data_IF_746626339526
#
_entry.id   IF_746626339526
#
_cell.length_a   1.000
_cell.length_b   1.000
_cell.length_c   1.000
_cell.angle_alpha   90.00
_cell.angle_beta   90.00
_cell.angle_gamma   90.00
#
_symmetry.space_group_name_H-M   'P 1'
#
loop_
_entity.id
_entity.type
_entity.pdbx_description
1 polymer ?
#
# COMPACT_ATOMS: atom_id res chain seq x y z
N UNK A 1 10.41 -102.72 -12.04
CA UNK A 1 10.93 -101.76 -11.93
C UNK A 1 10.00 -100.44 -11.88
N UNK A 2 9.06 -100.32 -12.51
CA UNK A 2 8.02 -99.41 -12.34
C UNK A 2 7.64 -98.53 -11.15
N UNK A 3 7.41 -99.19 -9.80
CA UNK A 3 6.96 -98.90 -8.54
C UNK A 3 8.62 -97.82 -7.80
N UNK A 4 9.35 -98.47 -8.46
CA UNK A 4 10.54 -97.55 -7.76
C UNK A 4 11.22 -95.94 -8.67
N UNK A 5 10.14 -95.79 -9.63
CA UNK A 5 10.25 -94.73 -10.38
C UNK A 5 8.79 -93.67 -9.97
N UNK A 6 7.59 -93.94 -9.35
CA UNK A 6 6.83 -93.70 -8.89
C UNK A 6 7.03 -93.10 -7.39
N UNK A 7 8.04 -93.89 -6.60
CA UNK A 7 8.27 -93.00 -5.66
C UNK A 7 9.28 -92.48 -5.42
N UNK A 8 10.74 -92.48 -6.33
CA UNK A 8 11.20 -91.40 -6.83
C UNK A 8 10.28 -89.86 -7.16
N UNK A 9 9.90 -90.11 -7.91
CA UNK A 9 9.11 -88.88 -8.47
C UNK A 9 7.60 -88.19 -7.31
N UNK A 10 7.53 -88.90 -6.18
CA UNK A 10 7.12 -87.90 -4.92
C UNK A 10 7.89 -87.79 -3.73
N UNK A 11 8.77 -88.52 -3.64
CA UNK A 11 9.92 -87.96 -3.30
C UNK A 11 10.76 -86.75 -3.91
N UNK A 12 10.71 -86.35 -4.95
CA UNK A 12 11.46 -85.16 -5.79
C UNK A 12 10.18 -84.31 -5.41
N UNK A 13 9.09 -84.10 -5.81
CA UNK A 13 8.03 -83.45 -5.32
C UNK A 13 7.44 -82.65 -4.12
N UNK A 14 8.05 -83.90 -2.98
CA UNK A 14 7.77 -83.23 -1.80
C UNK A 14 9.54 -82.56 -1.66
N UNK A 15 10.76 -83.09 -2.15
CA UNK A 15 11.74 -82.08 -2.04
C UNK A 15 11.24 -80.89 -2.17
N UNK A 16 10.70 -80.68 -3.47
CA UNK A 16 10.55 -79.21 -4.30
C UNK A 16 9.46 -78.61 -3.67
N UNK A 17 8.25 -78.75 -2.89
CA UNK A 17 7.36 -78.73 -1.79
C UNK A 17 8.13 -77.77 -0.61
N UNK A 18 9.17 -78.48 0.13
CA UNK A 18 9.86 -78.68 1.20
C UNK A 18 10.67 -77.26 0.61
N UNK A 19 11.45 -76.80 -0.22
CA UNK A 19 11.94 -75.65 -0.70
C UNK A 19 11.51 -74.81 -1.20
N UNK A 20 10.26 -75.22 -1.44
CA UNK A 20 9.51 -73.58 -1.75
C UNK A 20 8.86 -72.79 -0.87
N UNK A 21 8.38 -74.30 0.78
CA UNK A 21 8.02 -73.93 1.58
C UNK A 21 9.03 -72.92 2.73
N UNK A 22 10.14 -73.28 2.17
CA UNK A 22 12.01 -72.48 3.16
C UNK A 22 11.64 -71.16 2.22
N UNK A 23 12.15 -71.44 1.05
CA UNK A 23 12.41 -70.13 0.19
C UNK A 23 11.20 -68.88 0.59
N UNK A 24 9.62 -69.15 0.89
CA UNK A 24 8.99 -68.25 2.01
C UNK A 24 8.64 -67.87 2.84
N UNK A 25 9.63 -68.37 3.86
CA UNK A 25 9.40 -68.28 5.03
C UNK A 25 10.32 -67.24 5.39
N UNK A 26 11.66 -66.93 4.54
CA UNK A 26 12.93 -65.79 4.88
C UNK A 26 12.67 -64.43 4.12
N UNK A 27 11.15 -64.17 3.84
CA UNK A 27 11.08 -62.71 3.27
C UNK A 27 10.13 -61.92 3.64
N UNK A 28 10.38 -62.41 5.56
CA UNK A 28 9.42 -61.47 6.25
C UNK A 28 10.35 -60.72 7.11
N UNK A 29 10.12 -59.29 6.60
CA UNK A 29 11.04 -58.14 7.33
C UNK A 29 10.07 -57.57 8.22
N UNK A 30 10.24 -57.39 9.52
CA UNK A 30 9.44 -56.52 10.81
C UNK A 30 10.33 -55.22 10.85
N UNK A 31 9.93 -53.98 10.00
CA UNK A 31 10.62 -52.98 10.13
C UNK A 31 9.99 -52.40 11.51
N UNK A 32 10.27 -52.33 12.65
CA UNK A 32 9.62 -51.57 13.52
C UNK A 32 10.42 -49.68 13.95
N UNK A 33 9.82 -48.90 14.05
CA UNK A 33 10.29 -47.32 14.02
C UNK A 33 9.91 -47.22 15.68
N UNK A 34 10.30 -47.76 16.80
CA UNK A 34 9.68 -46.85 18.23
C UNK A 34 10.22 -45.69 18.28
N UNK A 35 9.23 -44.23 18.93
CA UNK A 35 9.42 -43.07 18.94
C UNK A 35 9.00 -43.32 20.28
N UNK A 36 9.64 -41.75 20.42
CA UNK A 36 8.95 -41.41 22.12
C UNK A 36 8.78 -39.88 22.63
N UNK A 37 7.79 -39.94 22.78
CA UNK A 37 6.96 -38.13 22.56
C UNK A 37 7.10 -38.01 23.84
N UNK A 38 7.35 -36.41 23.75
CA UNK A 38 6.90 -35.97 25.41
C UNK A 38 6.13 -34.94 25.10
N UNK A 39 4.79 -34.76 25.86
CA UNK A 39 3.36 -33.62 25.72
C UNK A 39 4.27 -33.08 27.01
N UNK A 40 4.46 -31.84 26.66
CA UNK A 40 4.59 -30.50 27.61
C UNK A 40 3.07 -30.08 28.04
N UNK A 41 2.65 -29.97 29.15
CA UNK A 41 1.59 -28.59 29.05
C UNK A 41 1.95 -27.71 28.43
N UNK A 42 0.12 -27.58 27.55
CA UNK A 42 0.22 -25.70 26.82
C UNK A 42 -0.20 -25.38 27.73
N UNK A 43 0.35 -23.49 27.49
CA UNK A 43 -0.12 -22.34 28.52
C UNK A 43 -0.90 -21.54 28.17
N UNK A 44 -1.20 -20.73 28.37
CA UNK A 44 -2.38 -19.82 27.66
C UNK A 44 -1.99 -18.35 28.50
N UNK A 45 -1.57 -17.70 28.16
CA UNK A 45 -1.06 -16.31 28.54
C UNK A 45 -0.85 -15.25 27.60
N UNK A 46 -1.97 -14.11 27.66
CA UNK A 46 -2.21 -13.13 26.32
C UNK A 46 -2.18 -11.92 27.40
N UNK A 47 -1.77 -10.82 27.86
CA UNK A 47 -1.98 -9.85 27.94
C UNK A 47 -0.85 -8.52 27.60
N UNK A 48 -1.63 -7.22 28.24
CA UNK A 48 -0.82 -5.87 27.80
C UNK A 48 0.90 -6.09 28.24
N UNK A 49 1.13 -5.48 27.36
CA UNK A 49 2.74 -4.94 28.02
C UNK A 49 2.98 -3.78 27.08
N UNK A 50 4.69 -2.65 27.18
CA UNK A 50 5.23 -1.51 26.74
C UNK A 50 3.85 -0.91 26.26
N UNK A 51 3.51 0.01 27.04
CA UNK A 51 2.63 1.35 26.74
C UNK A 51 3.58 1.97 26.43
N UNK A 52 3.42 3.09 25.39
CA UNK A 52 4.17 3.63 24.57
C UNK A 52 3.26 5.28 24.69
N UNK A 53 3.66 6.61 24.49
CA UNK A 53 2.61 7.54 24.39
C UNK A 53 3.76 8.00 23.48
N UNK A 54 3.05 8.40 21.97
CA UNK A 54 3.20 8.73 21.00
C UNK A 54 3.32 10.37 20.85
N UNK A 55 3.68 10.82 19.78
CA UNK A 55 3.41 12.74 19.81
C UNK A 55 2.31 12.69 19.19
N UNK A 56 2.04 13.26 20.24
CA UNK A 56 0.42 14.05 20.44
C UNK A 56 0.26 15.59 20.72
N UNK A 57 -0.49 16.42 20.14
CA UNK A 57 -1.00 17.87 20.16
C UNK A 57 -1.04 17.91 21.82
N UNK A 58 -1.62 17.19 22.73
CA UNK A 58 -1.43 17.90 24.14
C UNK A 58 -0.84 16.77 25.17
N UNK A 59 -0.75 17.46 26.23
CA UNK A 59 -0.02 17.07 27.49
C UNK A 59 -0.97 15.75 28.08
N UNK A 60 -1.02 14.76 28.22
CA UNK A 60 -1.75 13.96 28.77
C UNK A 60 -1.38 12.89 29.82
N UNK A 61 -1.78 12.36 30.99
CA UNK A 61 -1.30 11.30 31.16
C UNK A 61 -0.65 10.23 31.08
N UNK A 62 0.50 9.67 31.60
CA UNK A 62 0.84 8.42 30.74
C UNK A 62 -0.15 7.49 31.08
N UNK A 63 -0.40 6.01 30.19
CA UNK A 63 -1.31 5.43 30.11
C UNK A 63 -0.68 4.24 30.74
N UNK A 64 -1.39 3.57 32.18
CA UNK A 64 -1.30 2.71 32.78
C UNK A 64 -1.52 1.28 32.54
N UNK A 65 -0.85 0.03 32.85
CA UNK A 65 -1.73 -1.35 32.33
C UNK A 65 -1.71 -1.97 34.10
N UNK A 66 -2.96 -2.16 34.56
CA UNK A 66 -3.58 -2.48 35.87
C UNK A 66 -2.10 -3.96 36.34
N UNK A 67 -2.37 -4.16 37.45
CA UNK A 67 -1.82 -5.43 38.15
C UNK A 67 -1.63 -6.93 37.41
N UNK A 68 -2.86 -7.08 36.97
CA UNK A 68 -3.37 -8.25 35.90
C UNK A 68 -2.80 -8.50 34.55
N UNK A 69 -2.23 -7.24 34.01
CA UNK A 69 -2.28 -6.86 32.52
C UNK A 69 -3.04 -7.02 31.95
N UNK A 70 -4.70 -6.64 31.82
CA UNK A 70 -6.09 -6.97 31.21
C UNK A 70 -6.43 -5.71 30.80
N UNK A 71 -5.66 -4.80 31.65
CA UNK A 71 -6.40 -3.14 31.54
C UNK A 71 -5.90 -2.23 31.21
N UNK A 72 -5.28 -1.36 29.97
CA UNK A 72 -5.18 -0.13 29.90
C UNK A 72 -5.62 1.06 30.11
N UNK A 73 -5.51 1.93 31.07
CA UNK A 73 -6.44 3.03 31.89
C UNK A 73 -5.74 4.51 31.31
N UNK A 74 -6.23 5.40 30.82
CA UNK A 74 -5.13 6.34 29.75
C UNK A 74 -6.46 7.47 30.58
N UNK A 75 -6.43 9.16 30.66
CA UNK A 75 -7.04 9.70 30.46
C UNK A 75 -6.84 11.08 30.07
N UNK A 76 -7.59 11.92 29.02
CA UNK A 76 -7.00 13.24 28.39
C UNK A 76 -8.11 13.94 28.26
N UNK A 77 -7.49 15.53 28.13
CA UNK A 77 -8.85 16.91 28.04
C UNK A 77 -8.24 17.57 26.84
N UNK A 78 -9.06 17.59 25.91
CA UNK A 78 -8.89 18.26 24.93
C UNK A 78 -9.68 19.73 25.27
N UNK A 79 -9.06 20.84 24.56
CA UNK A 79 -9.76 21.95 24.86
C UNK A 79 -10.29 22.76 23.89
N UNK A 80 -9.59 22.42 22.52
CA UNK A 80 -10.12 23.51 21.37
C UNK A 80 -9.61 21.81 20.26
N UNK A 81 -10.83 22.38 19.12
CA UNK A 81 -10.12 21.34 17.72
C UNK A 81 -8.88 21.57 17.42
N UNK A 82 -8.77 19.74 16.42
CA UNK A 82 -7.48 19.31 16.36
C UNK A 82 -6.48 19.02 17.59
N UNK A 83 -6.98 18.93 18.75
CA UNK A 83 -6.35 18.42 19.59
C UNK A 83 -6.34 17.24 19.18
N UNK A 84 -5.01 16.34 19.79
CA UNK A 84 -5.22 14.70 19.56
C UNK A 84 -4.30 14.23 20.73
N UNK A 85 -4.19 12.86 20.99
CA UNK A 85 -3.46 12.41 22.00
C UNK A 85 -3.41 10.66 21.24
N UNK A 86 -2.29 10.41 21.21
CA UNK A 86 -1.85 8.81 20.62
C UNK A 86 -1.23 8.14 21.49
N UNK A 87 -1.29 6.82 21.78
CA UNK A 87 -0.02 5.96 22.36
C UNK A 87 -0.60 4.57 21.89
N UNK A 88 0.04 3.51 22.42
CA UNK A 88 0.65 2.06 21.51
C UNK A 88 1.25 1.83 23.39
N UNK A 89 0.48 -0.10 22.56
CA UNK A 89 0.53 -0.90 23.59
C UNK A 89 0.63 -2.34 23.48
N UNK A 90 1.14 -3.55 23.30
CA UNK A 90 1.58 -4.58 22.77
C UNK A 90 0.48 -5.14 23.98
N UNK A 91 -0.31 -6.21 22.66
CA UNK A 91 -0.79 -7.59 23.06
C UNK A 91 0.05 -8.44 23.06
N UNK A 92 1.03 -9.03 24.34
CA UNK A 92 2.03 -10.41 23.92
C UNK A 92 1.23 -11.63 24.30
N UNK A 93 1.38 -12.46 23.59
CA UNK A 93 0.88 -13.98 23.26
C UNK A 93 2.31 -14.94 23.99
N UNK A 94 2.74 -14.73 25.66
CA UNK A 94 3.42 -15.48 26.05
C UNK A 94 3.33 -16.81 26.59
N UNK A 95 2.10 -17.33 25.82
CA UNK A 95 1.85 -19.14 26.17
C UNK A 95 2.18 -19.48 24.96
N UNK A 96 2.26 -21.17 24.91
CA UNK A 96 2.49 -21.65 24.24
C UNK A 96 0.99 -22.40 23.16
N UNK A 97 0.19 -21.80 23.30
CA UNK A 97 -1.18 -22.01 22.32
C UNK A 97 -1.27 -20.77 21.80
N UNK A 98 -1.88 -20.77 20.26
CA UNK A 98 -1.47 -19.71 19.48
C UNK A 98 -3.71 -19.05 19.68
N UNK A 99 -2.91 -17.66 19.83
CA UNK A 99 -4.34 -17.18 20.29
C UNK A 99 -4.93 -16.42 18.75
N UNK A 100 -6.55 -16.77 18.80
CA UNK A 100 -7.02 -15.72 17.25
C UNK A 100 -8.26 -14.74 18.09
N UNK A 101 -8.58 -13.16 17.65
CA UNK A 101 -9.06 -12.39 17.88
C UNK A 101 -10.47 -13.19 17.71
N UNK A 102 -10.88 -12.71 18.53
CA UNK A 102 -12.70 -13.31 18.51
C UNK A 102 -13.66 -12.26 18.69
N UNK A 103 -13.47 -11.52 19.91
CA UNK A 103 -14.88 -10.17 19.77
C UNK A 103 -13.87 -8.73 19.79
N UNK A 104 -13.56 -8.20 19.18
CA UNK A 104 -13.72 -6.45 19.46
C UNK A 104 -14.50 -5.37 19.35
N UNK A 105 -14.47 -4.92 20.43
CA UNK A 105 -15.64 -3.80 21.49
C UNK A 105 -15.00 -2.35 21.41
N UNK A 106 -15.77 -1.99 21.03
CA UNK A 106 -15.44 -0.19 21.38
C UNK A 106 -16.51 0.09 21.99
N UNK A 107 -16.48 1.25 23.09
CA UNK A 107 -17.60 1.30 23.91
C UNK A 107 -17.57 3.19 23.82
N UNK A 108 -18.69 3.84 24.11
CA UNK A 108 -18.72 5.37 24.30
C UNK A 108 -19.82 5.48 25.81
N UNK A 109 -19.01 5.65 27.03
CA UNK A 109 -19.81 5.92 27.86
C UNK A 109 -20.61 4.51 28.55
N UNK A 110 -19.81 3.19 28.04
CA UNK A 110 -20.64 2.07 27.96
C UNK A 110 -21.41 1.24 26.99
N UNK A 111 -21.95 1.89 26.07
CA UNK A 111 -22.49 2.03 24.59
C UNK A 111 -21.76 1.48 23.67
N UNK A 112 -22.12 0.24 22.70
CA UNK A 112 -21.03 -0.05 21.41
C UNK A 112 -21.54 1.30 20.94
N UNK A 113 -20.17 1.54 19.97
CA UNK A 113 -19.99 2.74 19.20
C UNK A 113 -20.40 2.35 17.82
N UNK A 114 -21.56 2.88 17.03
CA UNK A 114 -22.35 2.45 16.12
C UNK A 114 -22.05 3.62 15.27
N UNK A 115 -21.72 4.69 15.88
CA UNK A 115 -21.24 6.11 15.28
C UNK A 115 -20.81 7.09 16.26
N UNK A 116 -19.43 7.80 16.16
CA UNK A 116 -19.23 8.79 16.80
C UNK A 116 -19.56 10.04 17.08
N UNK A 117 -20.30 10.65 17.77
CA UNK A 117 -20.16 12.39 17.78
C UNK A 117 -18.88 13.13 16.95
N UNK A 118 -19.97 14.17 16.08
CA UNK A 118 -19.53 15.09 14.84
C UNK A 118 -17.89 15.43 15.46
N UNK A 119 -17.76 15.59 16.36
CA UNK A 119 -16.53 16.15 17.18
C UNK A 119 -15.46 15.27 17.61
N UNK A 120 -15.78 14.27 17.73
CA UNK A 120 -15.05 12.75 18.34
C UNK A 120 -14.43 12.32 17.38
N UNK A 121 -13.08 12.40 17.45
CA UNK A 121 -12.36 10.88 16.61
C UNK A 121 -11.85 10.01 17.85
N UNK A 122 -12.41 8.65 17.55
CA UNK A 122 -11.15 7.79 18.40
C UNK A 122 -11.22 6.45 17.32
N UNK A 123 -9.85 5.69 17.27
CA UNK A 123 -9.82 4.31 16.35
C UNK A 123 -9.02 4.26 17.46
N UNK A 124 -9.18 2.44 17.64
CA UNK A 124 -8.04 1.21 17.97
C UNK A 124 -8.03 0.66 16.72
N UNK A 125 -6.36 0.18 16.38
CA UNK A 125 -6.18 -0.22 15.12
C UNK A 125 -4.47 -1.17 15.84
N UNK A 126 -3.66 -1.87 14.70
CA UNK A 126 -2.48 -1.81 14.81
C UNK A 126 -2.21 -0.73 14.60
N UNK A 127 -0.51 -0.99 15.00
CA UNK A 127 0.20 0.49 14.68
C UNK A 127 0.26 0.84 13.37
N UNK A 128 0.61 0.12 12.35
CA UNK A 128 0.50 0.55 10.80
C UNK A 128 -1.24 0.97 10.38
N UNK A 129 -2.34 0.95 11.08
CA UNK A 129 -3.28 1.33 11.01
C UNK A 129 -4.51 0.38 10.56
N UNK A 130 -4.01 -0.68 10.53
CA UNK A 130 -4.72 -1.99 10.17
C UNK A 130 -5.91 -2.24 10.90
N UNK A 131 -7.24 -2.34 10.68
CA UNK A 131 -8.06 -2.51 11.80
C UNK A 131 -8.04 -3.88 12.29
N UNK A 132 -8.19 -3.97 13.44
CA UNK A 132 -8.45 -5.30 14.25
C UNK A 132 -9.96 -5.77 13.71
N UNK A 133 -9.53 -7.03 13.90
CA UNK A 133 -10.79 -7.73 13.12
C UNK A 133 -10.67 -9.34 13.87
N UNK A 134 -11.83 -9.91 13.80
CA UNK A 134 -12.28 -11.50 13.94
C UNK A 134 -11.24 -12.23 13.57
N UNK A 135 -10.95 -13.33 13.55
CA UNK A 135 -10.14 -14.25 13.39
C UNK A 135 -8.37 -13.96 13.01
N UNK A 136 -8.05 -12.35 13.54
CA UNK A 136 -6.64 -11.81 13.27
C UNK A 136 -5.48 -12.87 14.26
N UNK A 137 -5.24 -14.05 13.70
CA UNK A 137 -3.57 -14.58 14.63
C UNK A 137 -3.13 -13.86 15.39
N UNK A 138 -3.00 -13.79 16.88
CA UNK A 138 -1.58 -13.51 17.67
C UNK A 138 -0.67 -15.40 18.20
N UNK A 139 0.27 -15.53 17.49
CA UNK A 139 0.63 -16.86 17.60
C UNK A 139 1.21 -16.60 18.64
N UNK A 140 1.93 -18.00 19.02
CA UNK A 140 2.53 -18.38 20.25
C UNK A 140 3.21 -17.31 20.67
N UNK A 141 4.28 -16.98 21.61
CA UNK A 141 5.61 -16.56 22.17
C UNK A 141 5.67 -15.05 20.70
N UNK A 142 4.50 -14.38 19.97
CA UNK A 142 4.80 -13.28 19.55
C UNK A 142 4.10 -11.93 20.04
N UNK A 143 3.89 -10.77 19.81
CA UNK A 143 3.38 -10.19 20.23
C UNK A 143 2.68 -8.62 18.79
N UNK A 144 1.77 -8.14 18.99
CA UNK A 144 1.12 -7.42 17.61
C UNK A 144 1.27 -6.08 18.69
N UNK A 145 1.35 -5.00 17.84
CA UNK A 145 1.55 -3.50 18.50
C UNK A 145 0.21 -2.80 18.46
N UNK A 146 -0.53 -2.57 19.53
CA UNK A 146 -1.98 -1.56 19.17
C UNK A 146 -1.91 0.07 19.37
N UNK A 147 -2.47 0.54 18.56
CA UNK A 147 -2.32 2.12 18.22
C UNK A 147 -4.18 2.47 18.53
N UNK A 148 -3.77 3.09 19.93
CA UNK A 148 -4.72 4.55 20.37
C UNK A 148 -5.07 5.43 20.20
N UNK A 149 -5.79 6.08 19.28
CA UNK A 149 -6.03 7.48 18.66
C UNK A 149 -7.41 7.97 19.38
N UNK A 150 -7.11 9.07 20.00
CA UNK A 150 -8.35 9.45 20.61
C UNK A 150 -8.32 11.47 20.25
N UNK A 151 -9.26 12.02 19.62
CA UNK A 151 -8.68 13.72 19.51
C UNK A 151 -10.10 13.84 19.14
N UNK A 152 -10.09 15.46 19.54
CA UNK A 152 -11.24 16.60 18.97
C UNK A 152 -11.14 16.68 17.42
N UNK A 153 -12.00 16.92 16.50
CA UNK A 153 -11.79 17.09 15.44
C UNK A 153 -11.63 18.29 14.92
N UNK A 154 -10.69 18.62 13.73
CA UNK A 154 -10.25 20.02 13.75
C UNK A 154 -11.48 20.23 12.64
N UNK A 155 -11.46 19.87 11.28
CA UNK A 155 -12.60 20.28 10.55
C UNK A 155 -14.08 20.05 11.00
N UNK A 156 -14.37 21.12 11.88
CA UNK A 156 -16.00 20.51 12.86
C UNK A 156 -16.51 21.74 12.61
N UNK A 157 -18.27 21.56 11.74
CA UNK A 157 -19.16 22.78 11.85
C UNK A 157 -19.25 23.36 13.35
N UNK A 158 -19.59 24.50 13.32
CA UNK A 158 -19.81 25.61 14.72
C UNK A 158 -21.22 24.75 15.04
N UNK A 159 -21.81 24.44 14.57
CA UNK A 159 -22.95 23.64 15.15
C UNK A 159 -22.63 22.03 15.63
N UNK A 160 -21.58 21.63 15.54
CA UNK A 160 -20.99 20.65 16.32
C UNK A 160 -20.06 20.45 17.51
N UNK A 161 -19.65 21.69 17.39
CA UNK A 161 -18.70 22.12 18.72
C UNK A 161 -19.77 22.18 20.14
N UNK A 162 -19.10 20.83 21.17
CA UNK A 162 -20.12 20.71 22.25
C UNK A 162 -20.36 22.64 23.03
N UNK A 163 -21.54 22.86 23.41
CA UNK A 163 -21.94 23.84 24.40
C UNK A 163 -21.31 24.10 25.86
N UNK A 164 -20.88 23.03 26.28
CA UNK A 164 -20.30 22.68 27.41
C UNK A 164 -19.21 21.51 27.37
N UNK A 165 -18.62 21.16 28.38
CA UNK A 165 -17.69 20.29 28.19
C UNK A 165 -18.36 19.07 28.22
N UNK A 166 -17.49 17.71 27.98
CA UNK A 166 -18.49 16.52 27.40
C UNK A 166 -17.09 15.68 28.48
N UNK A 167 -17.84 14.98 29.13
CA UNK A 167 -17.04 13.51 29.87
C UNK A 167 -17.60 12.46 28.70
N UNK A 168 -16.19 11.84 28.40
CA UNK A 168 -16.62 10.54 27.19
C UNK A 168 -15.42 9.46 28.26
N UNK A 169 -16.19 8.16 28.34
CA UNK A 169 -15.94 7.24 28.81
C UNK A 169 -15.82 6.42 27.72
N UNK A 170 -14.11 6.27 27.14
CA UNK A 170 -14.16 5.62 26.22
C UNK A 170 -13.14 4.01 26.47
N UNK A 171 -13.81 2.61 25.71
CA UNK A 171 -13.22 1.88 25.95
C UNK A 171 -12.92 0.59 24.89
N UNK A 172 -12.06 0.15 24.89
CA UNK A 172 -11.51 -0.90 23.94
C UNK A 172 -11.36 -2.17 24.54
N UNK A 173 -12.40 -3.43 24.16
CA UNK A 173 -11.89 -4.39 24.18
C UNK A 173 -11.47 -5.59 23.21
N UNK A 174 -10.50 -6.48 23.44
CA UNK A 174 -10.40 -7.55 22.22
C UNK A 174 -10.54 -8.69 23.46
N UNK A 175 -11.32 -10.18 22.89
CA UNK A 175 -10.97 -11.11 23.61
C UNK A 175 -10.56 -12.05 22.20
N UNK A 176 -9.61 -12.51 23.04
CA UNK A 176 -8.75 -13.70 22.15
C UNK A 176 -9.42 -15.46 22.91
N UNK A 177 -9.53 -15.98 22.06
CA UNK A 177 -9.46 -17.50 22.21
C UNK A 177 -8.90 -18.39 21.43
N UNK A 178 -8.57 -19.56 21.56
CA UNK A 178 -7.65 -20.43 20.80
C UNK A 178 -7.74 -20.56 19.77
N UNK A 179 -6.37 -20.47 18.79
CA UNK A 179 -7.06 -20.51 17.51
C UNK A 179 -7.60 -21.87 16.49
N UNK A 180 -8.14 -21.68 15.36
CA UNK A 180 -8.28 -22.75 15.07
C UNK A 180 -7.81 -22.62 13.17
N UNK A 181 -8.92 -23.69 12.35
CA UNK A 181 -8.47 -23.54 11.14
C UNK A 181 -8.80 -21.83 10.31
N UNK A 182 -9.44 -21.13 10.84
CA UNK A 182 -10.40 -19.76 10.53
C UNK A 182 -9.26 -19.15 10.96
N UNK A 183 -8.05 -18.98 11.79
CA UNK A 183 -7.11 -18.01 12.05
C UNK A 183 -6.86 -17.22 11.14
N UNK A 184 -6.35 -15.93 10.44
CA UNK A 184 -5.39 -15.54 9.98
C UNK A 184 -4.50 -14.57 10.27
N UNK A 185 -3.30 -14.29 9.93
CA UNK A 185 -2.48 -14.03 10.31
C UNK A 185 -2.57 -12.03 9.57
N UNK A 186 -2.51 -11.13 10.29
CA UNK A 186 -2.83 -9.63 10.17
C UNK A 186 -1.85 -9.29 8.66
N UNK A 187 -2.22 -8.47 7.73
CA UNK A 187 -1.55 -8.52 6.86
C UNK A 187 -0.58 -6.81 6.83
N UNK A 188 0.00 -7.32 7.68
CA UNK A 188 1.08 -5.94 8.07
C UNK A 188 1.65 -5.62 6.80
N UNK A 189 2.06 -3.90 6.52
CA UNK A 189 2.93 -3.77 5.53
C UNK A 189 4.61 -4.37 5.57
N UNK A 190 4.86 -5.26 4.42
CA UNK A 190 6.06 -5.73 4.49
C UNK A 190 7.03 -5.04 3.60
N UNK A 191 6.55 -5.16 2.31
CA UNK A 191 7.62 -4.59 1.01
C UNK A 191 6.49 -4.07 -0.02
N UNK A 192 6.77 -2.85 -0.89
CA UNK A 192 6.34 -2.91 -1.83
C UNK A 192 5.57 -3.72 -2.76
N UNK A 193 6.78 -4.58 -3.24
CA UNK A 193 6.38 -5.44 -4.29
C UNK A 193 5.50 -6.71 -4.06
N UNK A 194 5.23 -6.86 -3.04
CA UNK A 194 4.44 -8.35 -2.29
C UNK A 194 3.32 -7.69 -1.80
N UNK A 195 3.23 -6.44 -0.76
CA UNK A 195 1.69 -6.37 -0.33
C UNK A 195 0.60 -6.14 -1.32
N UNK A 196 -0.55 -6.50 -0.68
CA UNK A 196 -1.56 -6.02 -1.66
C UNK A 196 -1.97 -4.92 -1.97
N UNK A 197 -2.62 -4.11 -3.22
CA UNK A 197 -3.22 -2.56 -2.87
C UNK A 197 -3.84 -2.48 -1.74
N UNK A 198 -4.59 -3.29 -1.30
CA UNK A 198 -5.59 -2.44 -0.22
C UNK A 198 -4.58 -2.42 1.08
N UNK A 199 -3.42 -3.62 1.29
CA UNK A 199 -2.41 -3.19 2.45
C UNK A 199 -1.82 -1.74 2.03
N UNK A 200 -0.92 -1.75 0.71
CA UNK A 200 -0.66 -0.24 0.31
C UNK A 200 -1.24 0.60 0.77
N UNK A 201 -2.33 0.88 0.30
CA UNK A 201 -3.15 1.99 -0.02
C UNK A 201 -3.16 1.88 1.89
N UNK A 202 -3.84 1.57 2.20
CA UNK A 202 -4.24 1.26 4.26
C UNK A 202 -2.85 1.86 4.69
N UNK A 203 -1.91 1.67 4.42
CA UNK A 203 0.00 2.06 5.14
C UNK A 203 -0.50 3.32 4.45
N UNK A 204 -0.82 3.85 3.72
CA UNK A 204 -0.35 5.34 3.12
C UNK A 204 -1.34 6.17 3.55
N UNK A 205 -2.80 5.48 3.69
CA UNK A 205 -3.71 6.34 4.56
C UNK A 205 -3.54 6.35 6.34
N UNK A 206 -3.12 5.53 6.41
CA UNK A 206 -2.35 5.98 8.37
C UNK A 206 -0.92 6.46 8.31
N UNK A 207 -0.20 7.19 7.41
CA UNK A 207 0.97 7.18 7.08
C UNK A 207 2.10 6.28 8.00
N UNK A 208 1.72 4.97 7.34
CA UNK A 208 2.95 3.72 7.92
C UNK A 208 3.53 3.63 6.37
N UNK A 209 4.14 3.95 6.24
CA UNK A 209 4.98 4.11 5.09
C UNK A 209 6.44 3.91 4.83
N UNK A 210 7.05 3.83 5.88
CA UNK A 210 8.34 3.41 6.68
C UNK A 210 8.92 1.97 6.09
N UNK A 211 8.31 1.36 5.72
CA UNK A 211 8.64 -0.07 5.40
C UNK A 211 9.03 0.43 3.08
N UNK A 212 7.74 1.09 2.97
CA UNK A 212 8.28 1.43 1.18
C UNK A 212 9.41 2.49 0.71
N UNK A 213 9.54 2.50 0.17
CA UNK A 213 11.31 3.13 -0.33
C UNK A 213 10.71 4.37 -1.40
N UNK A 214 11.67 5.55 -1.59
CA UNK A 214 11.09 5.65 -3.18
C UNK A 214 12.02 5.08 -3.95
N UNK A 215 11.64 4.70 -5.11
CA UNK A 215 11.94 3.80 -6.15
C UNK A 215 11.58 2.34 -5.86
N UNK A 216 10.99 1.91 -5.15
CA UNK A 216 10.52 0.28 -4.47
C UNK A 216 9.33 0.57 -5.97
N UNK A 217 9.71 -1.20 -6.19
CA UNK A 217 8.91 -1.41 -7.81
C UNK A 217 7.58 -2.88 -7.26
N UNK A 218 6.92 -2.44 -8.26
CA UNK A 218 5.42 -3.41 -8.06
C UNK A 218 5.17 -3.45 -9.26
N UNK A 219 4.67 -4.94 -9.68
CA UNK A 219 4.08 -5.11 -11.35
C UNK A 219 2.96 -4.87 -10.90
N UNK A 220 2.02 -4.41 -12.03
CA UNK A 220 0.40 -4.57 -12.09
C UNK A 220 -0.22 -5.02 -13.64
N UNK A 221 -1.06 -6.32 -13.61
CA UNK A 221 -1.58 -6.38 -14.65
C UNK A 221 -2.74 -5.66 -15.06
N UNK A 222 -2.81 -5.00 -16.40
CA UNK A 222 -3.45 -4.27 -16.86
C UNK A 222 -4.43 -4.73 -17.92
N UNK A 223 -4.59 -5.82 -18.06
CA UNK A 223 -5.41 -6.42 -18.82
C UNK A 223 -5.15 -6.57 -20.38
N UNK A 224 -5.76 -5.99 -21.10
CA UNK A 224 -5.37 -5.74 -22.98
C UNK A 224 -4.14 -4.94 -23.13
N UNK A 225 -3.29 -4.46 -21.79
CA UNK A 225 -2.09 -3.33 -22.06
C UNK A 225 -1.35 -4.18 -21.21
N UNK A 226 -2.08 -5.89 -20.84
CA UNK A 226 -0.49 -6.31 -20.60
C UNK A 226 0.19 -5.96 -18.54
N UNK A 227 1.17 -6.62 -18.46
CA UNK A 227 2.01 -6.46 -17.53
C UNK A 227 2.68 -5.24 -17.15
N UNK A 228 2.65 -4.07 -16.57
CA UNK A 228 3.43 -2.97 -16.25
C UNK A 228 4.54 -2.70 -14.69
N UNK A 229 5.34 -2.39 -14.90
CA UNK A 229 5.65 -2.21 -13.64
C UNK A 229 5.49 -0.32 -13.27
N UNK A 230 4.87 -0.24 -11.81
CA UNK A 230 4.61 1.07 -11.49
C UNK A 230 5.77 1.10 -10.00
N UNK A 231 6.48 2.54 -10.05
CA UNK A 231 7.71 2.63 -8.60
C UNK A 231 6.95 3.87 -7.92
N UNK A 232 7.29 3.56 -7.04
CA UNK A 232 6.94 4.84 -5.59
C UNK A 232 7.98 5.99 -6.16
N UNK A 233 7.19 7.45 -6.80
CA UNK A 233 8.03 8.31 -7.19
C UNK A 233 8.17 9.51 -6.62
N UNK A 234 7.47 9.42 -5.04
CA UNK A 234 7.46 10.75 -4.51
C UNK A 234 6.79 10.27 -3.37
N UNK A 235 7.52 10.32 -2.07
CA UNK A 235 7.02 10.41 -0.59
C UNK A 235 7.01 11.60 0.31
N UNK A 236 7.21 12.22 -0.06
CA UNK A 236 7.40 13.67 0.75
C UNK A 236 6.84 14.78 0.54
N UNK A 237 6.18 15.34 1.72
CA UNK A 237 5.25 16.46 1.28
C UNK A 237 5.86 18.12 2.21
N UNK A 238 7.43 18.90 1.55
CA UNK A 238 7.36 19.66 1.91
C UNK A 238 6.47 20.73 2.07
N UNK A 239 6.78 22.17 2.52
CA UNK A 239 6.04 23.26 2.80
C UNK A 239 5.43 23.87 1.50
N UNK A 240 6.59 23.79 0.64
CA UNK A 240 5.71 24.64 -0.75
C UNK A 240 3.95 23.80 -1.25
N UNK A 241 3.96 22.08 -0.84
CA UNK A 241 3.04 21.60 -0.99
C UNK A 241 0.87 21.87 -0.43
N UNK A 242 1.79 22.92 0.58
CA UNK A 242 0.62 23.50 1.14
C UNK A 242 0.42 25.00 0.97
N UNK A 243 1.23 25.71 -0.44
CA UNK A 243 0.75 26.98 -1.06
C UNK A 243 -0.22 26.53 -2.01
N UNK A 244 -1.12 27.87 -1.53
CA UNK A 244 -2.65 27.81 -2.76
C UNK A 244 -1.58 28.17 -3.72
N UNK A 245 -2.55 27.16 -4.55
CA UNK A 245 -2.03 27.14 -6.35
C UNK A 245 -0.75 26.67 -6.88
N UNK A 246 0.00 25.75 -5.84
CA UNK A 246 1.09 24.89 -5.99
C UNK A 246 0.27 23.46 -6.71
N UNK A 247 1.17 22.69 -7.39
CA UNK A 247 0.48 21.58 -8.11
C UNK A 247 0.89 20.75 -6.85
N UNK A 248 -0.24 19.22 -6.38
CA UNK A 248 -0.18 18.48 -5.76
C UNK A 248 0.71 17.28 -6.40
N UNK A 249 0.99 17.16 -7.82
CA UNK A 249 1.55 15.94 -8.29
C UNK A 249 2.74 15.46 -8.35
N UNK A 250 3.42 16.26 -7.05
CA UNK A 250 5.11 15.89 -6.54
C UNK A 250 4.49 16.20 -5.02
N UNK A 251 3.87 15.51 -4.93
CA UNK A 251 3.48 16.46 -3.02
C UNK A 251 3.02 14.68 -2.24
N UNK A 252 3.19 14.32 -1.01
CA UNK A 252 2.85 13.15 -0.49
C UNK A 252 3.28 11.88 -1.69
N UNK A 253 2.58 10.75 -1.24
CA UNK A 253 2.60 9.37 -2.00
C UNK A 253 2.39 9.37 -3.18
N UNK A 254 2.91 9.21 -4.26
CA UNK A 254 3.08 9.41 -5.81
C UNK A 254 3.64 8.34 -6.11
N UNK A 255 2.92 7.36 -7.31
CA UNK A 255 3.03 6.08 -8.38
C UNK A 255 3.17 6.85 -9.42
N UNK A 256 4.15 6.13 -10.17
CA UNK A 256 4.33 6.55 -11.31
C UNK A 256 5.00 5.04 -12.72
N UNK A 257 4.19 4.83 -13.61
CA UNK A 257 4.59 4.02 -14.30
C UNK A 257 6.11 4.04 -14.95
N UNK A 258 6.84 2.93 -14.67
CA UNK A 258 8.15 3.33 -14.88
C UNK A 258 8.54 3.27 -16.49
N UNK A 259 7.73 2.24 -17.16
CA UNK A 259 8.32 2.75 -18.95
C UNK A 259 6.80 2.98 -19.11
N UNK A 260 6.60 3.01 -20.63
CA UNK A 260 5.86 3.50 -21.57
C UNK A 260 4.45 2.39 -22.04
N UNK A 261 3.76 2.96 -21.27
CA UNK A 261 2.26 1.78 -21.44
C UNK A 261 1.65 1.50 -23.01
N UNK A 262 1.43 3.01 -23.47
CA UNK A 262 1.20 2.42 -24.54
C UNK A 262 1.33 4.45 -25.71
N UNK A 263 1.32 4.22 -27.07
CA UNK A 263 1.87 5.23 -27.87
C UNK A 263 0.38 5.72 -28.40
N UNK A 264 0.23 7.38 -28.09
CA UNK A 264 -1.03 8.08 -27.93
C UNK A 264 -0.76 9.16 -28.20
N UNK A 265 -1.83 10.34 -29.43
CA UNK A 265 -1.77 11.59 -29.76
C UNK A 265 -2.29 12.27 -28.34
N UNK A 266 -1.82 13.44 -28.33
CA UNK A 266 -2.33 14.49 -26.75
C UNK A 266 -3.64 14.94 -27.10
N UNK A 267 -4.06 15.12 -28.81
CA UNK A 267 -5.05 15.93 -28.88
C UNK A 267 -5.27 15.16 -30.95
N UNK A 268 -6.32 15.59 -31.18
CA UNK A 268 -6.86 15.21 -32.66
C UNK A 268 -6.33 16.56 -33.69
N UNK A 269 -6.93 17.71 -32.38
CA UNK A 269 -6.66 18.81 -33.32
C UNK A 269 -5.52 19.77 -32.96
N UNK A 270 -4.83 20.53 -34.17
CA UNK A 270 -3.39 21.13 -34.29
C UNK A 270 -3.28 21.85 -33.31
N UNK A 271 -3.39 21.67 -32.06
CA UNK A 271 -3.76 23.04 -31.25
C UNK A 271 -2.83 22.70 -29.78
N UNK A 272 -2.84 23.48 -28.68
CA UNK A 272 -2.45 23.20 -27.56
C UNK A 272 -3.11 24.69 -26.77
N UNK A 273 -4.12 25.36 -27.44
CA UNK A 273 -4.47 26.61 -26.65
C UNK A 273 -5.83 25.65 -25.14
N UNK A 274 -6.02 26.15 -24.45
CA UNK A 274 -6.50 25.38 -23.03
C UNK A 274 -5.58 24.87 -22.36
N UNK A 275 -4.14 24.35 -22.85
CA UNK A 275 -3.27 23.21 -22.22
C UNK A 275 -3.77 22.07 -21.96
N UNK A 276 -3.42 21.68 -20.85
CA UNK A 276 -3.93 20.21 -20.38
C UNK A 276 -5.11 20.07 -20.32
N UNK A 277 -5.98 20.69 -19.74
CA UNK A 277 -7.31 20.92 -19.45
C UNK A 277 -8.31 20.45 -20.90
N UNK A 278 -7.72 20.82 -22.24
CA UNK A 278 -8.57 20.29 -23.15
C UNK A 278 -8.35 19.43 -23.87
N UNK A 279 -7.13 18.85 -23.19
CA UNK A 279 -6.78 17.13 -24.32
C UNK A 279 -7.65 16.06 -24.13
N UNK A 280 -7.75 15.39 -24.90
CA UNK A 280 -8.13 14.20 -25.31
C UNK A 280 -7.41 13.05 -24.44
N UNK A 281 -5.93 13.12 -24.19
CA UNK A 281 -5.56 12.11 -23.33
C UNK A 281 -5.93 12.27 -22.19
N UNK A 282 -5.99 13.41 -21.50
CA UNK A 282 -6.21 13.85 -20.27
C UNK A 282 -7.57 13.09 -19.89
N UNK A 283 -8.73 12.95 -20.87
CA UNK A 283 -10.11 12.30 -20.51
C UNK A 283 -10.20 10.88 -20.60
N UNK A 284 -9.18 10.88 -21.94
CA UNK A 284 -9.02 8.93 -21.54
C UNK A 284 -8.15 8.56 -20.82
N UNK A 285 -6.91 9.27 -19.80
CA UNK A 285 -6.25 8.60 -18.73
C UNK A 285 -7.60 8.80 -17.30
N UNK A 286 -8.62 9.98 -17.21
CA UNK A 286 -8.98 9.77 -16.26
C UNK A 286 -10.32 8.69 -15.87
N UNK A 287 -10.90 8.70 -17.55
CA UNK A 287 -11.73 7.79 -17.67
C UNK A 287 -11.35 5.90 -18.09
N UNK A 288 -11.37 5.93 -19.60
CA UNK A 288 -10.85 4.23 -19.99
C UNK A 288 -9.77 3.85 -19.30
N UNK A 289 -8.51 5.09 -18.87
CA UNK A 289 -7.33 3.88 -18.83
C UNK A 289 -7.16 4.07 -17.02
N UNK A 290 -8.23 4.86 -16.22
CA UNK A 290 -8.32 4.81 -15.22
C UNK A 290 -9.38 3.40 -14.81
N UNK A 291 -10.46 2.90 -15.34
CA UNK A 291 -10.92 1.86 -15.14
C UNK A 291 -9.83 0.38 -15.48
N UNK A 292 -8.90 0.54 -16.35
CA UNK A 292 -8.25 -0.54 -16.12
C UNK A 292 -7.54 -1.11 -14.98
N UNK A 293 -7.14 0.04 -13.80
CA UNK A 293 -6.42 -0.29 -13.01
C UNK A 293 -7.21 -1.37 -12.04
N UNK A 294 -6.47 -2.23 -10.76
CA UNK A 294 -7.13 -2.77 -9.72
C UNK A 294 -7.87 -1.75 -9.11
N UNK A 295 -9.14 -2.89 -8.58
CA UNK A 295 -10.17 -2.32 -8.03
C UNK A 295 -9.81 -1.34 -7.00
N UNK A 296 -9.11 -2.21 -5.81
CA UNK A 296 -8.41 -1.52 -4.76
C UNK A 296 -7.51 -0.77 -5.02
N UNK A 297 -6.74 -0.44 -6.05
CA UNK A 297 -5.84 0.35 -6.13
C UNK A 297 -6.59 1.81 -6.44
N UNK A 298 -7.74 1.57 -7.30
CA UNK A 298 -8.01 3.00 -7.80
C UNK A 298 -9.29 3.46 -6.66
N UNK A 299 -9.51 3.07 -5.78
CA UNK A 299 -10.15 3.16 -4.55
C UNK A 299 -9.30 3.87 -3.76
N UNK A 300 -7.88 3.87 -3.80
CA UNK A 300 -7.05 4.71 -3.05
C UNK A 300 -6.76 5.88 -3.90
N UNK A 301 -7.02 6.06 -5.37
CA UNK A 301 -6.32 7.19 -6.38
C UNK A 301 -7.01 8.61 -5.70
N UNK A 302 -6.18 9.65 -5.27
CA UNK A 302 -6.64 10.80 -4.62
C UNK A 302 -6.84 11.75 -5.75
N UNK A 303 -8.09 12.61 -6.09
CA UNK A 303 -8.09 13.61 -6.65
C UNK A 303 -7.24 14.48 -6.40
N UNK A 304 -6.15 15.01 -7.53
CA UNK A 304 -4.78 15.42 -7.37
C UNK A 304 -5.18 16.98 -8.68
N UNK A 305 -5.00 18.23 -7.20
CA UNK A 305 -4.72 19.65 -7.77
C UNK A 305 -3.29 19.43 -8.99
N UNK A 306 -3.47 19.55 -10.43
CA UNK A 306 -2.88 19.69 -11.11
C UNK A 306 -2.48 21.01 -11.81
N UNK A 307 -1.27 21.26 -12.44
CA UNK A 307 -0.77 22.83 -12.98
C UNK A 307 -0.11 22.02 -13.69
N UNK A 308 -0.78 22.78 -15.17
CA UNK A 308 0.24 22.45 -16.64
C UNK A 308 -0.07 23.69 -17.20
N UNK A 309 1.37 23.86 -17.94
CA UNK A 309 1.53 25.00 -18.74
C UNK A 309 0.61 25.69 -19.87
N UNK A 310 0.80 26.94 -20.09
CA UNK A 310 -0.06 27.34 -21.20
C UNK A 310 0.87 27.98 -22.64
N UNK A 311 -0.08 27.53 -23.40
CA UNK A 311 0.59 27.87 -24.70
C UNK A 311 1.08 29.72 -25.14
N UNK A 312 1.53 30.07 -26.75
CA UNK A 312 1.49 31.19 -26.76
C UNK A 312 0.34 31.89 -27.29
N UNK A 313 -1.26 31.19 -27.50
CA UNK A 313 -2.22 32.04 -27.67
C UNK A 313 -2.60 33.13 -27.04
N UNK A 314 -2.42 34.40 -27.28
CA UNK A 314 -3.11 35.78 -26.53
C UNK A 314 -4.67 35.06 -25.35
N UNK A 315 -4.60 35.97 -24.22
CA UNK A 315 -5.77 35.32 -23.25
C UNK A 315 -4.85 34.10 -23.02
N UNK A 316 -4.60 33.36 -22.88
CA UNK A 316 -3.48 31.84 -22.43
C UNK A 316 -3.39 32.04 -21.17
N UNK A 317 -3.72 30.78 -20.18
CA UNK A 317 -3.20 31.06 -19.04
C UNK A 317 -3.27 29.35 -18.12
N UNK A 318 -2.54 29.35 -17.00
CA UNK A 318 -2.35 28.36 -16.72
C UNK A 318 -3.20 27.31 -16.41
N UNK A 319 -3.49 25.80 -16.90
CA UNK A 319 -4.01 25.12 -17.20
C UNK A 319 -4.54 24.40 -15.63
N UNK A 320 -5.63 24.78 -15.01
CA UNK A 320 -5.59 24.01 -13.60
C UNK A 320 -7.06 23.12 -13.77
N UNK A 321 -6.46 21.64 -13.08
CA UNK A 321 -7.58 20.82 -13.44
C UNK A 321 -7.35 19.90 -11.93
N UNK A 322 -8.85 19.09 -11.27
CA UNK A 322 -8.46 17.99 -10.69
C UNK A 322 -8.06 16.48 -11.50
N UNK A 323 -7.08 16.01 -11.21
CA UNK A 323 -7.02 14.80 -11.80
C UNK A 323 -6.88 13.20 -10.82
N UNK A 324 -7.25 11.88 -11.41
CA UNK A 324 -6.92 10.93 -10.64
C UNK A 324 -5.82 10.42 -11.15
N UNK A 325 -5.84 10.32 -12.72
CA UNK A 325 -4.32 10.05 -13.23
C UNK A 325 -4.10 11.70 -14.44
N UNK A 326 -2.67 11.55 -14.20
CA UNK A 326 -2.07 12.84 -14.73
C UNK A 326 -0.99 12.53 -15.53
N UNK A 327 -0.40 13.50 -16.33
CA UNK A 327 1.14 13.14 -17.12
C UNK A 327 2.15 14.37 -16.14
N UNK A 328 3.65 13.97 -16.13
CA UNK A 328 4.42 14.96 -15.11
C UNK A 328 4.94 15.90 -16.16
N UNK A 329 5.17 17.14 -15.36
CA UNK A 329 5.93 18.31 -15.73
C UNK A 329 6.89 18.11 -15.69
N UNK A 330 8.19 18.87 -16.72
CA UNK A 330 9.15 18.80 -16.87
C UNK A 330 10.28 18.95 -15.40
N UNK A 331 9.58 19.62 -14.68
CA UNK A 331 10.11 20.10 -13.42
C UNK A 331 10.29 19.35 -12.35
N UNK A 332 9.17 18.12 -12.56
CA UNK A 332 9.24 17.05 -11.70
C UNK A 332 10.16 15.97 -12.48
N UNK A 333 10.22 16.00 -13.50
CA UNK A 333 11.09 14.63 -14.08
C UNK A 333 12.91 15.22 -13.61
N UNK A 334 12.83 15.92 -14.42
CA UNK A 334 14.21 17.00 -14.36
C UNK A 334 14.93 18.39 -13.75
N UNK A 335 14.23 18.75 -13.14
CA UNK A 335 14.03 19.92 -12.12
C UNK A 335 14.27 21.45 -13.58
N UNK A 336 13.59 21.82 -14.23
CA UNK A 336 13.79 22.29 -14.88
C UNK A 336 12.85 23.69 -14.63
N UNK A 337 13.81 24.52 -15.01
CA UNK A 337 13.10 26.08 -14.95
C UNK A 337 13.10 27.00 -15.74
N UNK A 338 13.28 26.34 -17.31
CA UNK A 338 13.60 27.34 -18.74
C UNK A 338 11.73 27.78 -18.53
N UNK A 339 12.22 28.49 -20.13
CA UNK A 339 10.59 29.19 -20.61
C UNK A 339 9.85 28.39 -20.85
N UNK A 340 9.93 27.02 -21.67
CA UNK A 340 9.23 26.49 -22.86
C UNK A 340 8.37 26.19 -21.49
N UNK A 341 8.06 26.05 -20.31
CA UNK A 341 6.67 25.51 -19.91
C UNK A 341 6.71 26.47 -18.82
N UNK A 342 5.65 27.27 -18.64
CA UNK A 342 5.06 27.98 -17.77
C UNK A 342 4.71 27.78 -16.40
N UNK A 343 4.98 26.58 -16.02
CA UNK A 343 3.93 25.53 -15.02
C UNK A 343 5.62 25.51 -13.90
N UNK A 344 6.51 26.06 -14.51
CA UNK A 344 7.49 25.24 -13.42
C UNK A 344 7.69 26.19 -12.08
N UNK A 345 6.98 27.46 -12.11
CA UNK A 345 7.45 27.86 -10.44
C UNK A 345 5.96 26.82 -9.64
N UNK A 346 5.04 25.82 -10.21
CA UNK A 346 3.68 26.06 -9.32
C UNK A 346 4.08 24.16 -9.15
N UNK A 347 4.90 23.86 -9.35
CA UNK A 347 5.30 22.66 -8.86
C UNK A 347 6.92 21.75 -8.64
N UNK A 348 7.31 20.56 -7.85
CA UNK A 348 8.77 20.48 -7.56
C UNK A 348 9.09 19.01 -8.66
N UNK A 349 10.42 18.68 -7.95
CA UNK A 349 10.95 18.05 -8.55
C UNK A 349 10.37 16.40 -7.65
N UNK A 350 9.84 15.82 -8.51
CA UNK A 350 9.90 14.43 -7.94
C UNK A 350 11.05 13.84 -7.12
N UNK A 351 10.73 13.05 -5.57
CA UNK A 351 12.28 12.42 -4.80
C UNK A 351 13.02 11.22 -5.35
N UNK A 352 11.85 10.53 -6.43
CA UNK A 352 13.03 9.58 -7.45
C UNK A 352 13.67 9.87 -8.30
N UNK A 353 13.46 11.41 -8.96
CA UNK A 353 13.99 11.50 -9.67
C UNK A 353 15.21 12.35 -9.17
N UNK A 354 15.23 13.32 -8.37
CA UNK A 354 16.04 13.98 -7.39
C UNK A 354 16.89 13.54 -6.67
N UNK A 355 16.52 12.16 -6.27
CA UNK A 355 17.75 11.17 -5.88
C UNK A 355 18.26 10.40 -6.51
N UNK A 356 18.07 10.12 -8.13
CA UNK A 356 18.68 9.62 -9.32
C UNK A 356 19.63 10.68 -9.57
N UNK A 357 19.55 11.76 -9.07
CA UNK A 357 20.73 12.80 -9.59
C UNK A 357 19.92 13.50 -11.00
N UNK A 358 19.08 13.31 -11.52
CA UNK A 358 18.33 13.72 -12.88
C UNK A 358 18.55 15.11 -12.65
N UNK A 359 18.70 15.77 -14.04
CA UNK A 359 18.90 17.36 -14.04
C UNK A 359 18.55 17.58 -15.99
N UNK A 360 18.44 18.71 -16.00
CA UNK A 360 18.75 19.26 -17.02
C UNK A 360 19.81 18.99 -18.15
N UNK A 361 21.28 18.71 -17.41
CA UNK A 361 22.41 18.59 -17.38
C UNK A 361 22.65 16.98 -17.84
N UNK A 362 21.68 16.45 -16.73
CA UNK A 362 22.27 14.91 -16.55
C UNK A 362 20.62 14.03 -17.00
N UNK A 363 20.41 13.87 -17.69
CA UNK A 363 18.78 13.78 -18.26
C UNK A 363 18.57 12.02 -18.34
N UNK A 364 19.75 11.54 -18.46
CA UNK A 364 19.90 10.19 -19.06
C UNK A 364 18.64 8.97 -18.48
N UNK A 365 18.73 9.51 -16.87
CA UNK A 365 17.60 8.99 -15.94
C UNK A 365 16.24 9.35 -16.12
N UNK A 366 15.75 9.70 -17.03
CA UNK A 366 14.72 10.36 -17.05
C UNK A 366 13.85 9.94 -18.51
N UNK A 367 14.51 9.06 -19.53
CA UNK A 367 14.21 8.10 -20.52
C UNK A 367 13.69 6.84 -20.20
N UNK A 368 12.64 6.44 -21.18
CA UNK A 368 11.32 5.42 -20.83
C UNK A 368 11.77 4.52 -21.99
N UNK A 369 11.01 3.07 -21.86
CA UNK A 369 10.91 2.71 -22.92
C UNK A 369 9.55 2.13 -23.17
N UNK A 370 9.44 1.87 -24.66
CA UNK A 370 7.95 1.43 -24.99
C UNK A 370 8.18 -0.21 -25.67
N UNK A 371 7.89 -1.19 -25.21
CA UNK A 371 8.32 -2.60 -25.79
C UNK A 371 9.89 -2.61 -25.50
N UNK A 372 10.52 -2.75 -24.53
CA UNK A 372 11.64 -2.72 -24.60
C UNK A 372 12.91 -1.36 -25.33
N UNK A 373 12.36 -0.66 -26.24
CA UNK A 373 12.96 0.68 -27.21
C UNK A 373 12.64 1.68 -26.52
N UNK A 374 14.02 2.69 -26.43
CA UNK A 374 13.94 3.83 -25.81
C UNK A 374 12.92 4.80 -26.85
N UNK A 375 12.28 5.65 -26.15
CA UNK A 375 10.73 5.96 -26.66
C UNK A 375 10.67 7.05 -26.19
N UNK A 376 10.56 8.69 -26.62
CA UNK A 376 9.84 10.07 -26.62
C UNK A 376 8.69 9.28 -25.81
N UNK A 377 8.31 10.65 -24.89
CA UNK A 377 6.81 10.17 -24.09
C UNK A 377 6.43 11.82 -23.78
N UNK A 378 5.33 12.20 -23.81
CA UNK A 378 4.45 13.06 -23.11
C UNK A 378 4.22 13.72 -22.34
N UNK A 379 4.68 15.00 -21.46
CA UNK A 379 4.42 15.57 -20.28
C UNK A 379 3.08 16.49 -20.39
N UNK A 380 2.56 16.73 -19.80
CA UNK A 380 1.45 17.73 -19.62
C UNK A 380 1.20 19.17 -19.79
N UNK A 381 2.62 19.71 -20.27
CA UNK A 381 2.67 20.89 -20.21
C UNK A 381 2.46 21.59 -21.88
N UNK A 382 1.32 22.50 -22.47
CA UNK A 382 1.74 22.78 -23.52
C UNK A 382 2.83 23.71 -23.08
N UNK A 383 3.51 23.93 -24.64
CA UNK A 383 4.87 24.63 -25.11
C UNK A 383 4.65 26.40 -25.20
N UNK A 384 5.08 26.64 -24.47
CA UNK A 384 5.26 28.04 -24.27
C UNK A 384 4.81 29.09 -25.57
N UNK A 385 6.18 28.67 -26.56
CA UNK A 385 6.37 29.36 -27.64
C UNK A 385 5.41 29.03 -29.08
N UNK A 386 4.89 27.40 -28.63
CA UNK A 386 4.80 26.71 -30.12
C UNK A 386 3.21 26.11 -29.54
N UNK A 387 2.35 26.72 -30.49
CA UNK A 387 0.74 27.02 -30.39
C UNK A 387 -0.03 25.66 -30.81
N UNK A 388 1.21 24.52 -31.27
CA UNK A 388 0.13 23.37 -31.74
C UNK A 388 1.22 22.07 -30.92
N UNK A 389 2.09 22.42 -29.73
CA UNK A 389 3.72 21.80 -29.31
C UNK A 389 2.44 21.42 -27.73
N UNK A 390 3.29 20.46 -27.41
CA UNK A 390 3.09 19.72 -25.65
C UNK A 390 4.46 19.76 -25.60
N UNK A 391 5.05 19.98 -24.15
CA UNK A 391 6.39 18.93 -24.05
C UNK A 391 6.85 17.63 -23.62
N UNK A 392 7.47 16.95 -23.79
CA UNK A 392 7.91 15.77 -23.59
C UNK A 392 9.41 15.52 -23.32
N UNK A 393 9.68 14.53 -23.18
CA UNK A 393 11.09 13.84 -22.81
C UNK A 393 11.61 12.84 -24.14
N UNK A 394 12.51 13.47 -24.28
CA UNK A 394 13.29 12.24 -25.71
C UNK A 394 13.78 11.04 -25.30
N UNK A 395 13.77 10.32 -26.06
CA UNK A 395 14.43 8.96 -25.62
C UNK A 395 15.92 8.77 -24.88
N UNK A 396 16.49 9.92 -24.79
CA UNK A 396 17.97 10.14 -24.14
C UNK A 396 17.49 10.71 -22.49
N UNK A 397 16.26 10.94 -22.58
CA UNK A 397 16.11 11.49 -21.51
C UNK A 397 15.78 13.16 -21.43
N UNK A 398 16.14 13.88 -22.68
CA UNK A 398 16.65 15.17 -22.31
C UNK A 398 14.74 16.30 -22.75
N UNK A 399 15.08 17.38 -22.64
CA UNK A 399 13.81 18.26 -23.32
C UNK A 399 13.60 18.11 -24.54
N UNK A 400 12.16 17.68 -24.48
CA UNK A 400 11.44 17.11 -25.88
C UNK A 400 10.01 18.31 -25.97
N UNK A 401 9.82 18.19 -27.36
CA UNK A 401 8.35 18.58 -27.25
C UNK A 401 8.00 17.73 -28.98
N UNK A 402 6.39 17.75 -28.96
CA UNK A 402 5.82 17.14 -29.80
C UNK A 402 4.29 17.64 -30.69
N UNK A 403 4.38 17.31 -31.52
CA UNK A 403 2.78 18.28 -32.28
C UNK A 403 1.82 17.40 -31.75
N UNK A 404 0.51 17.92 -31.07
CA UNK A 404 -0.55 17.37 -30.07
C UNK A 404 -1.42 16.49 -30.79
N UNK A 405 -1.10 16.08 -32.46
CA UNK A 405 -1.99 15.08 -33.39
C UNK A 405 -0.52 14.31 -33.46
N UNK A 406 0.65 14.37 -33.06
CA UNK A 406 1.98 13.04 -33.22
C UNK A 406 1.70 11.94 -32.06
N UNK A 407 1.63 10.60 -32.52
CA UNK A 407 1.57 9.58 -31.04
C UNK A 407 2.86 9.92 -30.59
N UNK A 408 2.79 9.81 -29.39
CA UNK A 408 3.76 9.67 -28.37
C UNK A 408 3.85 8.79 -27.07
N UNK A 409 4.91 8.64 -26.65
CA UNK A 409 4.53 7.48 -25.45
C UNK A 409 4.11 8.10 -24.29
N UNK A 410 2.55 7.51 -23.64
CA UNK A 410 1.81 7.63 -22.56
C UNK A 410 2.95 6.77 -20.95
N UNK A 411 3.19 7.74 -20.30
CA UNK A 411 3.57 7.07 -18.68
C UNK A 411 3.15 7.92 -17.97
N UNK A 412 1.76 7.72 -17.53
CA UNK A 412 1.35 8.52 -16.33
C UNK A 412 1.78 8.15 -14.96
N UNK A 413 1.06 9.35 -13.95
CA UNK A 413 1.58 9.29 -12.59
C UNK A 413 -0.20 8.99 -11.75
N UNK A 414 -0.01 9.03 -10.90
CA UNK A 414 -1.58 9.18 -9.81
C UNK A 414 -0.84 9.21 -8.24
N UNK A 415 -1.62 10.04 -7.38
CA UNK A 415 -1.43 9.76 -6.42
C UNK A 415 -1.98 8.60 -5.15
N UNK A 416 -1.90 8.00 -4.17
CA UNK A 416 -2.55 7.72 -3.20
C UNK A 416 -3.01 7.99 -1.72
N UNK A 417 -3.53 7.50 -1.27
CA UNK A 417 -3.85 8.01 0.24
C UNK A 417 -5.28 7.97 0.92
#
# INVERSE_FOLDING_TARGET
>A
MRNKKRQLNYLLVIILLLVISIGYAVLSTNLNIVGSGTINNPTWNIHWENVQVKTGSVSATTPTIDTAKTTVNYSVTFTIPGEYFEFTVDAVNAGTIDGMVSVVSNKLNGTEITTLPNYLEYKVSYEDGIDIAPNHLLAANSSEKYKVHVGYKKDISSTDIPSSPQTLNLSFSVTYVQSDSNAVKPSHPESFETDSWQTIVTAVQNNYTSVYNVGDTKTIDMGTLGTHTLRIANKSTPAECFTTGFSQTACGFVLEFVDIIESKIVSSVATNIGGWSATELRTYLNSTFLDRLPLELKNGIKDTYTVGGYGPAEGETLSITIDKIYLLNYKEVANYTGSIDTSNSYTRQLDFYSSSGVTTSNPEGAGKKYNGTDMWWWLRSAHATKNVMFTGVASSGGISSGYSYTAGGVSPAFRIG
#
